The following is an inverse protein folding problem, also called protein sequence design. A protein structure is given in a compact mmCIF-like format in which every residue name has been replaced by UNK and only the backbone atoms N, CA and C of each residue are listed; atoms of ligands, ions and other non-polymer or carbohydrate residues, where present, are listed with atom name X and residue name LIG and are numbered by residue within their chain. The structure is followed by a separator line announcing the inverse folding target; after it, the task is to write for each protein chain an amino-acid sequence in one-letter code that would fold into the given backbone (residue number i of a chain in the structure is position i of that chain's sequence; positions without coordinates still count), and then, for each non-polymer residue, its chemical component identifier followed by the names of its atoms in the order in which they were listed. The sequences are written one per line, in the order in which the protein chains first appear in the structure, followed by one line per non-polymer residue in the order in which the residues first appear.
data_IF_159313626145
#
_entry.id   IF_159313626145
#
_cell.length_a   1.000
_cell.length_b   1.000
_cell.length_c   1.000
_cell.angle_alpha   90.00
_cell.angle_beta   90.00
_cell.angle_gamma   90.00
#
_symmetry.space_group_name_H-M   'P 1'
#
loop_
_entity.id
_entity.type
_entity.pdbx_description
1 polymer ?
#
# COMPACT_ATOMS: atom_id res chain seq x y z
N UNK A 1 10.47 -55.87 -18.69
CA UNK A 1 10.53 -54.97 -17.60
C UNK A 1 11.83 -54.96 -16.87
N UNK A 2 12.86 -55.72 -17.34
CA UNK A 2 14.38 -55.63 -16.81
C UNK A 2 15.31 -54.22 -16.78
N UNK A 3 14.95 -53.43 -18.30
CA UNK A 3 15.53 -52.17 -19.30
C UNK A 3 15.17 -51.41 -17.85
N UNK A 4 13.87 -51.09 -17.67
CA UNK A 4 13.83 -49.92 -16.62
C UNK A 4 13.85 -49.69 -15.23
N UNK A 5 14.23 -50.88 -14.65
CA UNK A 5 14.46 -50.92 -13.73
C UNK A 5 15.95 -50.83 -13.31
N UNK A 6 16.91 -51.32 -14.14
CA UNK A 6 18.26 -50.59 -14.73
C UNK A 6 18.21 -49.52 -14.58
N UNK A 7 18.10 -48.46 -15.64
CA UNK A 7 18.20 -47.10 -15.97
C UNK A 7 17.30 -46.47 -14.86
N UNK A 8 16.66 -46.49 -14.13
CA UNK A 8 16.00 -46.44 -12.71
C UNK A 8 17.32 -46.52 -11.68
N UNK A 9 17.90 -47.46 -11.50
CA UNK A 9 19.09 -47.90 -10.18
C UNK A 9 20.59 -47.05 -10.86
N UNK A 10 20.84 -47.11 -12.48
CA UNK A 10 21.57 -46.28 -12.81
C UNK A 10 21.75 -44.80 -12.56
N UNK A 11 20.27 -44.09 -12.60
CA UNK A 11 20.10 -42.99 -12.92
C UNK A 11 20.02 -42.85 -11.35
N UNK A 12 19.46 -43.40 -10.25
CA UNK A 12 20.00 -43.59 -8.85
C UNK A 12 21.05 -43.48 -8.43
N UNK A 13 21.89 -44.24 -8.75
CA UNK A 13 23.53 -44.19 -8.06
C UNK A 13 24.34 -42.96 -9.19
N UNK A 14 23.70 -43.07 -10.03
CA UNK A 14 24.48 -41.11 -10.79
C UNK A 14 24.03 -40.19 -10.15
N UNK A 15 22.89 -39.77 -9.91
CA UNK A 15 22.32 -38.88 -9.07
C UNK A 15 23.18 -38.73 -7.31
N UNK A 16 23.37 -39.92 -6.85
CA UNK A 16 23.65 -39.84 -5.34
C UNK A 16 25.03 -39.69 -5.54
N UNK A 17 25.76 -40.52 -6.69
CA UNK A 17 27.42 -40.12 -6.79
C UNK A 17 27.80 -38.55 -6.56
N UNK A 18 27.00 -38.10 -8.15
CA UNK A 18 26.98 -36.73 -8.46
C UNK A 18 26.73 -36.01 -6.50
N UNK A 19 25.92 -35.89 -6.13
CA UNK A 19 25.23 -35.46 -4.71
C UNK A 19 26.43 -35.53 -3.95
N UNK A 20 27.03 -37.04 -4.07
CA UNK A 20 28.21 -37.11 -2.84
C UNK A 20 29.69 -36.96 -3.07
N UNK A 21 29.86 -35.95 -4.46
CA UNK A 21 31.27 -35.99 -4.50
C UNK A 21 31.82 -34.32 -3.86
N UNK A 22 32.73 -34.71 -2.92
CA UNK A 22 33.40 -33.41 -2.33
C UNK A 22 32.99 -32.10 -2.74
N UNK A 23 33.60 -31.55 -4.29
CA UNK A 23 33.60 -30.75 -5.00
C UNK A 23 31.93 -29.82 -4.52
N UNK A 24 30.87 -30.69 -4.85
CA UNK A 24 29.83 -30.27 -4.81
C UNK A 24 29.48 -30.13 -2.93
N UNK A 25 29.96 -30.23 -2.10
CA UNK A 25 29.39 -30.08 -0.68
C UNK A 25 29.06 -28.77 -0.37
N UNK A 26 29.97 -27.77 -0.86
CA UNK A 26 29.72 -25.68 -0.77
C UNK A 26 27.69 -26.12 -1.08
N UNK A 27 27.47 -26.64 -2.51
CA UNK A 27 26.38 -26.43 -3.28
C UNK A 27 25.05 -27.19 -2.84
N UNK A 28 25.51 -28.30 -1.66
CA UNK A 28 24.46 -29.07 -0.91
C UNK A 28 23.99 -28.04 0.00
N UNK A 29 25.06 -27.31 0.91
CA UNK A 29 24.45 -26.45 1.62
C UNK A 29 23.44 -25.33 1.56
N UNK A 30 23.92 -24.44 0.00
CA UNK A 30 23.50 -22.97 -0.06
C UNK A 30 22.07 -23.47 -0.95
N UNK A 31 21.73 -24.75 -1.35
CA UNK A 31 20.22 -24.84 -1.87
C UNK A 31 19.58 -25.18 -0.86
N UNK A 32 19.94 -25.36 0.14
CA UNK A 32 18.97 -26.05 1.17
C UNK A 32 18.03 -24.74 1.17
N UNK A 33 16.21 -25.53 1.79
CA UNK A 33 16.20 -24.44 2.27
C UNK A 33 15.44 -23.49 3.56
N UNK A 34 16.35 -25.24 4.86
CA UNK A 34 16.53 -23.71 5.77
C UNK A 34 18.47 -23.05 5.66
N UNK A 35 18.47 -22.96 4.45
CA UNK A 35 19.89 -22.40 4.50
C UNK A 35 19.79 -20.68 4.31
N UNK A 36 18.02 -20.31 3.71
CA UNK A 36 18.14 -19.56 3.52
C UNK A 36 17.32 -18.35 4.87
N UNK A 37 17.46 -17.40 4.75
CA UNK A 37 17.95 -16.57 6.33
C UNK A 37 15.94 -16.68 6.23
N UNK A 38 14.89 -16.85 7.50
CA UNK A 38 13.69 -16.55 7.78
C UNK A 38 13.10 -17.71 6.68
N UNK A 39 13.46 -18.98 6.51
CA UNK A 39 12.91 -19.46 5.36
C UNK A 39 11.80 -20.47 6.85
N UNK A 40 11.95 -19.88 7.84
CA UNK A 40 10.78 -20.34 9.07
C UNK A 40 9.17 -19.46 8.14
N UNK A 41 9.90 -18.24 7.99
CA UNK A 41 8.32 -17.45 7.28
C UNK A 41 7.62 -17.41 6.45
N UNK A 42 8.62 -18.38 5.61
CA UNK A 42 8.25 -18.82 3.94
C UNK A 42 7.14 -20.83 4.22
N UNK A 43 7.39 -20.70 5.29
CA UNK A 43 6.84 -22.51 5.99
C UNK A 43 6.18 -21.88 6.68
N UNK A 44 5.63 -20.96 7.41
CA UNK A 44 4.26 -20.73 7.94
C UNK A 44 3.24 -20.01 6.95
N UNK A 45 2.74 -21.19 6.54
CA UNK A 45 1.47 -21.12 5.81
C UNK A 45 0.70 -19.92 5.88
N UNK A 46 -0.09 -19.23 4.71
CA UNK A 46 -0.51 -18.37 4.48
C UNK A 46 -1.37 -17.52 5.97
N UNK A 47 -0.97 -16.48 6.43
CA UNK A 47 -1.90 -16.07 7.23
C UNK A 47 -2.73 -14.49 6.49
N UNK A 48 -4.23 -15.18 6.99
CA UNK A 48 -4.88 -13.80 6.37
C UNK A 48 -4.58 -12.52 6.91
N UNK A 49 -4.08 -11.69 7.63
CA UNK A 49 -3.74 -10.59 8.36
C UNK A 49 -2.55 -10.47 7.74
N UNK A 50 -1.56 -10.82 7.18
CA UNK A 50 -0.61 -10.77 6.55
C UNK A 50 -1.06 -9.91 4.88
N UNK A 51 -1.97 -10.69 4.62
CA UNK A 51 -2.65 -10.37 2.88
C UNK A 51 -3.41 -8.70 3.48
N UNK A 52 -3.65 -8.50 4.68
CA UNK A 52 -4.48 -7.18 4.75
C UNK A 52 -3.53 -6.23 4.79
N UNK A 53 -2.50 -6.30 5.61
CA UNK A 53 -1.12 -5.38 5.73
C UNK A 53 -0.58 -5.59 4.30
N UNK A 54 -0.43 -6.28 3.62
CA UNK A 54 0.46 -6.08 2.22
C UNK A 54 -0.76 -5.30 1.19
N UNK A 55 -2.04 -5.22 1.00
CA UNK A 55 -3.14 -4.88 0.84
C UNK A 55 -2.97 -3.20 1.13
N UNK A 56 -2.88 -3.88 2.06
CA UNK A 56 -2.60 -1.53 2.75
C UNK A 56 -1.55 -0.93 2.05
N UNK A 57 -0.76 -1.91 2.61
CA UNK A 57 1.16 -1.49 1.75
C UNK A 57 0.93 -1.13 0.18
N UNK A 58 -0.09 -2.29 -0.76
CA UNK A 58 0.19 -1.77 -1.89
C UNK A 58 -0.58 -0.58 -2.09
N UNK A 59 -1.86 -0.42 -1.99
CA UNK A 59 -2.72 0.66 -2.04
C UNK A 59 -2.03 2.10 -2.03
N UNK A 60 -1.21 1.78 -0.63
CA UNK A 60 -0.53 3.52 -0.25
C UNK A 60 1.00 3.76 -1.60
N UNK A 61 1.43 2.46 -1.76
CA UNK A 61 2.75 2.58 -2.68
C UNK A 61 1.62 3.02 -4.27
N UNK A 62 0.88 2.36 -4.35
CA UNK A 62 -0.15 3.07 -5.52
C UNK A 62 -0.67 4.50 -5.16
N UNK A 63 -1.46 4.99 -4.55
CA UNK A 63 -1.25 6.27 -4.47
C UNK A 63 -0.13 7.48 -4.84
N UNK A 64 1.20 7.12 -3.79
CA UNK A 64 2.70 7.28 -3.96
C UNK A 64 2.73 7.45 -5.63
N UNK A 65 2.66 6.65 -6.51
CA UNK A 65 2.97 6.01 -7.31
C UNK A 65 2.58 7.04 -8.36
N UNK A 66 0.88 7.07 -8.53
CA UNK A 66 -0.05 8.02 -9.29
C UNK A 66 0.69 9.68 -8.77
N UNK A 67 0.18 9.74 -7.85
CA UNK A 67 0.91 11.16 -7.31
C UNK A 67 2.30 11.78 -7.73
N UNK A 68 3.24 11.02 -7.79
CA UNK A 68 4.40 11.11 -9.00
C UNK A 68 4.36 10.58 -10.89
N UNK A 69 3.17 10.43 -10.78
CA UNK A 69 3.06 10.09 -12.08
C UNK A 69 2.57 11.67 -12.77
N UNK A 70 1.24 11.77 -11.66
CA UNK A 70 0.78 13.31 -11.77
C UNK A 70 1.83 14.53 -11.76
N UNK A 71 2.52 14.47 -10.96
CA UNK A 71 3.64 15.28 -11.06
C UNK A 71 4.60 15.51 -11.98
N UNK A 72 5.65 14.17 -12.59
CA UNK A 72 6.29 14.16 -13.24
C UNK A 72 5.77 15.08 -14.92
N UNK A 73 4.80 15.34 -15.89
CA UNK A 73 4.28 16.47 -16.19
C UNK A 73 4.47 17.80 -16.28
N UNK A 74 4.85 18.49 -14.76
CA UNK A 74 5.05 19.72 -14.11
C UNK A 74 6.37 19.93 -14.14
N UNK A 75 7.25 19.22 -14.31
CA UNK A 75 8.63 19.58 -14.07
C UNK A 75 9.14 19.74 -15.40
N UNK A 76 10.63 20.21 -15.09
CA UNK A 76 11.48 21.11 -16.79
C UNK A 76 11.32 19.54 -17.81
N UNK A 77 11.45 19.54 -19.14
CA UNK A 77 11.39 19.04 -20.11
C UNK A 77 13.06 17.90 -19.75
N UNK A 78 13.89 18.73 -19.92
CA UNK A 78 14.81 17.86 -19.68
C UNK A 78 15.34 17.14 -18.00
N UNK A 79 14.79 17.66 -17.07
CA UNK A 79 14.53 16.65 -16.02
C UNK A 79 13.59 15.60 -15.93
N UNK A 80 12.39 15.92 -16.69
CA UNK A 80 11.61 14.99 -17.23
C UNK A 80 12.58 13.66 -17.94
N UNK A 81 12.86 13.73 -18.99
CA UNK A 81 13.66 13.06 -19.64
C UNK A 81 14.86 12.37 -18.76
N UNK A 82 15.41 13.29 -18.08
CA UNK A 82 16.38 12.66 -17.49
C UNK A 82 15.92 11.21 -16.23
N UNK A 83 15.06 11.61 -15.61
CA UNK A 83 14.10 10.92 -14.91
C UNK A 83 13.59 9.60 -15.25
N UNK A 84 13.29 9.75 -16.56
CA UNK A 84 12.68 8.21 -17.73
C UNK A 84 13.88 7.85 -17.82
N UNK A 85 15.30 8.45 -18.46
CA UNK A 85 16.24 8.15 -18.26
C UNK A 85 16.52 7.37 -17.72
N UNK A 86 16.82 7.60 -15.79
CA UNK A 86 16.68 6.89 -14.84
C UNK A 86 16.04 5.32 -14.75
N UNK A 87 15.03 5.38 -14.94
CA UNK A 87 13.74 4.51 -15.14
C UNK A 87 14.12 3.66 -15.81
N UNK A 88 14.44 4.01 -17.08
CA UNK A 88 14.96 2.70 -18.25
C UNK A 88 15.79 2.63 -17.92
N UNK A 89 17.12 3.16 -17.33
CA UNK A 89 18.39 2.38 -16.95
C UNK A 89 18.70 1.63 -16.07
N UNK A 90 17.46 1.98 -15.01
CA UNK A 90 18.22 1.29 -13.44
C UNK A 90 18.94 2.05 -12.78
N UNK A 91 18.82 2.99 -13.22
CA UNK A 91 19.56 4.72 -12.38
C UNK A 91 21.23 4.03 -12.27
N UNK A 92 22.06 3.58 -13.67
CA UNK A 92 23.16 3.06 -13.93
C UNK A 92 23.45 4.42 -14.51
N UNK A 93 23.99 5.72 -13.63
CA UNK A 93 24.50 6.94 -13.91
C UNK A 93 25.20 7.22 -15.12
N UNK A 94 26.38 6.01 -15.32
CA UNK A 94 27.72 6.28 -16.08
C UNK A 94 26.80 5.82 -17.38
N UNK A 95 26.00 5.16 -18.03
CA UNK A 95 25.13 5.26 -19.31
C UNK A 95 24.67 6.54 -19.28
N UNK A 96 23.37 6.87 -18.37
CA UNK A 96 22.70 7.76 -18.80
C UNK A 96 23.45 9.29 -18.37
N UNK A 97 24.41 9.28 -18.37
CA UNK A 97 25.71 10.28 -18.41
C UNK A 97 26.22 10.45 -20.04
N UNK A 98 26.44 9.12 -20.33
CA UNK A 98 27.03 8.82 -21.73
C UNK A 98 26.01 9.22 -22.82
N UNK A 99 24.55 8.43 -22.69
CA UNK A 99 23.50 9.28 -23.43
C UNK A 99 23.44 10.76 -23.85
N UNK A 100 22.91 11.22 -22.17
CA UNK A 100 22.90 12.75 -21.93
C UNK A 100 24.46 13.98 -22.74
N UNK A 101 25.73 13.33 -23.11
CA UNK A 101 26.61 13.46 -23.50
C UNK A 101 27.64 14.23 -22.05
N UNK A 102 27.38 14.49 -21.25
CA UNK A 102 27.38 14.68 -19.78
C UNK A 102 28.16 14.03 -18.80
N UNK A 103 28.80 14.51 -18.17
CA UNK A 103 29.77 14.39 -16.91
C UNK A 103 28.82 13.27 -15.90
N UNK A 104 29.22 12.07 -15.36
CA UNK A 104 28.62 11.41 -14.29
C UNK A 104 28.00 12.06 -13.20
N UNK A 105 29.33 13.34 -12.52
CA UNK A 105 28.98 14.22 -11.53
C UNK A 105 27.99 15.16 -11.91
N UNK A 106 27.81 15.62 -12.91
CA UNK A 106 26.76 16.67 -13.80
C UNK A 106 25.45 15.90 -13.48
N UNK A 107 25.31 14.36 -13.74
CA UNK A 107 23.86 13.80 -13.98
C UNK A 107 23.75 13.11 -12.58
N UNK A 108 24.29 13.12 -11.79
CA UNK A 108 23.93 12.87 -10.41
C UNK A 108 23.30 14.21 -9.97
N UNK A 109 23.86 15.38 -10.09
CA UNK A 109 23.59 16.32 -9.20
C UNK A 109 22.52 16.77 -10.22
N UNK A 110 21.94 16.60 -11.14
CA UNK A 110 20.79 17.61 -12.09
C UNK A 110 19.67 16.14 -11.55
N UNK A 111 20.44 14.97 -11.24
CA UNK A 111 19.26 13.72 -11.06
C UNK A 111 18.71 14.28 -9.49
N UNK A 112 19.47 14.80 -8.75
CA UNK A 112 19.34 15.54 -6.99
C UNK A 112 18.33 16.39 -7.15
N UNK A 113 18.55 17.60 -8.28
CA UNK A 113 17.98 18.43 -8.54
C UNK A 113 16.48 17.95 -9.07
N UNK A 114 16.27 17.19 -10.06
CA UNK A 114 14.80 16.79 -10.49
C UNK A 114 14.14 16.06 -9.48
N UNK A 115 14.64 15.24 -8.55
CA UNK A 115 13.84 14.68 -7.19
C UNK A 115 13.55 15.86 -6.47
N UNK A 116 14.54 17.14 -5.88
CA UNK A 116 13.88 17.85 -5.34
C UNK A 116 12.62 18.96 -5.98
N UNK A 117 12.98 18.80 -7.26
CA UNK A 117 11.61 19.49 -7.95
C UNK A 117 10.25 19.09 -7.61
N UNK A 118 10.42 17.68 -7.51
CA UNK A 118 9.52 16.81 -7.59
C UNK A 118 8.99 17.07 -6.44
N UNK A 119 10.16 16.76 -5.51
CA UNK A 119 9.34 17.04 -3.88
C UNK A 119 8.96 18.25 -3.52
N UNK A 120 9.42 19.39 -4.02
CA UNK A 120 8.70 20.71 -3.73
C UNK A 120 7.49 20.93 -4.49
N UNK A 121 7.33 20.56 -5.38
CA UNK A 121 5.40 20.31 -6.31
C UNK A 121 4.96 19.57 -5.40
N UNK A 122 5.07 18.16 -4.81
CA UNK A 122 4.37 17.24 -4.31
C UNK A 122 3.85 18.16 -2.54
N UNK A 123 4.99 18.88 -1.60
CA UNK A 123 4.55 19.70 -1.14
C UNK A 123 3.77 20.41 -0.66
N UNK A 124 4.24 21.66 -2.01
CA UNK A 124 2.95 22.43 -2.67
C UNK A 124 1.44 21.84 -2.45
N UNK A 125 1.53 20.73 -2.97
CA UNK A 125 0.20 20.41 -3.33
C UNK A 125 0.05 19.43 -2.54
N UNK A 126 0.40 19.12 -1.26
CA UNK A 126 -0.46 18.72 -0.05
C UNK A 126 -0.83 19.69 1.02
N UNK A 127 0.14 20.78 1.06
CA UNK A 127 -0.73 21.98 1.61
C UNK A 127 -1.83 22.35 0.89
N UNK A 128 -1.91 22.67 -0.19
CA UNK A 128 -3.09 23.16 -0.68
C UNK A 128 -4.31 21.79 -0.24
N UNK A 129 -3.80 21.11 -0.74
CA UNK A 129 -5.09 19.56 -0.09
C UNK A 129 -5.33 20.05 1.31
N UNK A 130 -4.28 20.38 2.02
CA UNK A 130 -4.36 20.74 3.54
C UNK A 130 -5.73 22.11 3.41
N UNK A 131 -5.43 23.08 2.55
CA UNK A 131 -6.22 24.46 2.85
C UNK A 131 -7.91 24.22 2.07
N UNK A 132 -7.95 23.51 0.96
CA UNK A 132 -9.25 22.81 0.72
C UNK A 132 -9.82 21.44 0.55
N UNK A 133 -9.30 21.28 1.91
CA UNK A 133 -10.28 20.50 2.88
C UNK A 133 -11.19 21.99 3.63
N UNK A 134 -12.30 22.70 3.41
CA UNK A 134 -12.77 23.23 4.37
C UNK A 134 -12.78 22.46 5.32
N UNK A 135 -12.77 23.27 6.53
CA UNK A 135 -13.10 22.06 7.67
C UNK A 135 -14.56 21.46 7.06
N UNK A 136 -14.68 20.45 6.92
CA UNK A 136 -15.04 19.39 7.27
C UNK A 136 -14.65 19.64 9.38
N UNK A 137 -15.26 20.48 9.90
CA UNK A 137 -15.42 20.51 10.86
C UNK A 137 -16.00 18.74 11.03
N UNK A 138 -15.72 17.97 11.61
CA UNK A 138 -16.23 16.75 11.85
C UNK A 138 -17.29 17.70 12.87
N UNK A 139 -18.66 17.56 12.33
CA UNK A 139 -20.15 17.29 13.11
C UNK A 139 -19.88 15.96 13.67
N UNK A 140 -18.80 15.88 14.74
CA UNK A 140 -19.03 14.52 15.07
C UNK A 140 -20.67 14.53 15.78
N UNK A 141 -21.34 13.83 15.68
CA UNK A 141 -22.80 13.62 15.79
C UNK A 141 -22.81 14.10 17.05
N UNK A 142 -23.94 14.62 17.53
CA UNK A 142 -23.80 15.55 18.73
C UNK A 142 -24.18 14.37 19.68
N UNK A 143 -23.77 14.16 21.24
CA UNK A 143 -23.98 13.63 22.03
C UNK A 143 -25.22 13.04 21.96
N UNK A 144 -26.41 14.42 21.92
CA UNK A 144 -27.54 14.09 21.53
C UNK A 144 -28.14 13.32 20.52
N UNK A 145 -27.42 14.01 19.15
CA UNK A 145 -28.22 12.75 18.24
C UNK A 145 -27.69 11.43 18.25
N UNK A 146 -26.11 10.67 18.62
CA UNK A 146 -26.24 9.91 19.14
C UNK A 146 -26.55 8.92 19.86
N UNK A 147 -27.03 9.12 20.87
CA UNK A 147 -28.29 8.98 22.10
C UNK A 147 -29.68 8.31 21.34
N UNK A 148 -30.14 9.41 20.82
CA UNK A 148 -31.78 9.37 19.77
C UNK A 148 -31.26 8.09 18.74
N UNK A 149 -29.89 8.09 17.95
CA UNK A 149 -30.11 6.85 17.22
C UNK A 149 -29.82 5.70 17.97
N UNK A 150 -28.88 4.83 19.33
CA UNK A 150 -29.03 4.14 19.75
C UNK A 150 -30.45 3.80 20.87
N UNK A 151 -30.75 4.97 20.90
CA UNK A 151 -32.11 4.48 21.67
C UNK A 151 -33.12 4.04 20.22
N UNK A 152 -33.17 4.96 19.45
CA UNK A 152 -34.27 4.00 18.58
C UNK A 152 -34.14 2.75 17.54
N UNK A 153 -32.52 2.29 17.50
CA UNK A 153 -32.01 1.40 16.61
C UNK A 153 -31.41 0.17 17.62
N UNK A 154 -31.06 0.13 18.68
CA UNK A 154 -30.56 -0.65 19.40
C UNK A 154 -31.97 -0.96 20.30
N UNK A 155 -32.42 -0.01 20.86
CA UNK A 155 -33.75 -0.16 22.08
C UNK A 155 -34.99 -0.47 21.55
N UNK A 156 -35.00 0.33 19.94
CA UNK A 156 -36.52 -0.05 19.74
C UNK A 156 -37.54 1.01 20.12
N UNK A 157 -37.06 1.96 20.56
CA UNK A 157 -38.30 3.03 21.34
C UNK A 157 -38.68 3.88 20.65
N UNK A 158 -39.69 4.33 20.74
CA UNK A 158 -40.84 4.82 20.08
C UNK A 158 -40.13 6.10 20.04
N UNK A 159 -40.64 7.58 19.10
CA UNK A 159 -40.21 8.76 19.48
C UNK A 159 -40.72 9.32 20.47
N UNK A 160 -41.97 8.76 20.79
CA UNK A 160 -42.95 9.43 21.75
C UNK A 160 -41.95 9.27 23.46
N UNK A 161 -41.44 7.39 23.21
CA UNK A 161 -40.95 7.49 24.38
C UNK A 161 -39.71 7.52 24.59
N UNK A 162 -38.34 8.10 23.71
CA UNK A 162 -37.40 9.22 23.12
C UNK A 162 -37.47 10.54 23.70
N UNK A 163 -38.73 11.18 23.57
CA UNK A 163 -39.04 12.18 23.83
C UNK A 163 -39.16 12.32 25.20
N UNK A 164 -39.97 11.46 26.18
CA UNK A 164 -40.31 11.59 27.29
C UNK A 164 -38.88 11.41 27.83
N UNK A 165 -37.97 10.01 27.62
CA UNK A 165 -36.70 9.78 28.26
C UNK A 165 -35.86 11.24 28.38
N UNK A 166 -35.63 12.37 26.97
CA UNK A 166 -34.42 13.22 26.89
C UNK A 166 -35.56 14.29 27.18
N UNK A 167 -36.94 14.42 27.91
CA UNK A 167 -37.12 15.81 27.88
C UNK A 167 -37.53 16.88 26.99
N UNK A 168 -37.26 16.01 25.59
CA UNK A 168 -37.17 17.02 24.39
C UNK A 168 -39.14 16.52 23.49
N UNK A 169 -39.13 17.31 22.80
CA UNK A 169 -40.35 17.22 21.92
C UNK A 169 -40.47 16.25 20.84
N UNK A 170 -41.06 15.74 20.33
CA UNK A 170 -40.95 14.69 19.37
C UNK A 170 -40.56 14.93 18.14
N UNK A 171 -40.86 16.10 17.87
CA UNK A 171 -40.71 16.63 16.12
C UNK A 171 -38.71 17.10 16.92
N UNK A 172 -38.55 17.39 17.55
CA UNK A 172 -37.01 17.74 17.47
C UNK A 172 -36.10 16.40 17.69
N UNK A 173 -36.59 15.42 18.09
CA UNK A 173 -36.16 13.84 18.66
C UNK A 173 -36.31 13.41 16.90
N UNK A 174 -37.38 13.65 16.01
CA UNK A 174 -37.23 13.31 14.75
C UNK A 174 -35.94 13.79 13.83
N UNK A 175 -35.94 14.94 13.90
CA UNK A 175 -35.15 16.35 13.57
C UNK A 175 -33.68 15.50 13.71
N UNK A 176 -33.56 15.40 14.94
CA UNK A 176 -31.83 14.73 15.25
C UNK A 176 -32.12 13.54 14.88
N UNK A 177 -32.80 12.61 15.02
CA UNK A 177 -32.30 11.37 14.55
C UNK A 177 -32.18 11.32 12.65
N UNK A 178 -32.84 11.79 12.36
CA UNK A 178 -32.88 12.54 10.48
C UNK A 178 -31.54 12.70 10.23
N UNK A 179 -30.93 14.04 11.09
CA UNK A 179 -29.43 13.98 11.14
C UNK A 179 -28.19 12.85 11.18
N UNK A 180 -28.48 12.59 12.25
CA UNK A 180 -28.15 11.79 12.48
C UNK A 180 -27.94 10.41 11.59
N UNK A 181 -28.64 10.10 11.00
CA UNK A 181 -29.24 8.48 10.13
C UNK A 181 -28.63 9.12 8.92
N UNK A 182 -28.64 9.78 8.30
CA UNK A 182 -28.41 10.40 7.22
C UNK A 182 -26.48 10.99 7.64
N UNK A 183 -26.31 11.21 8.18
CA UNK A 183 -24.61 10.89 8.51
C UNK A 183 -23.94 9.48 8.97
N UNK A 184 -24.64 8.89 9.52
CA UNK A 184 -24.33 7.41 9.34
C UNK A 184 -24.47 6.46 8.34
N UNK A 185 -25.36 7.10 7.13
CA UNK A 185 -25.31 6.20 5.77
C UNK A 185 -24.45 6.64 5.05
N UNK A 186 -23.88 8.09 5.69
CA UNK A 186 -22.68 8.30 4.28
C UNK A 186 -21.29 7.68 5.08
N UNK A 187 -21.27 8.05 6.26
CA UNK A 187 -20.27 7.09 6.93
C UNK A 187 -19.78 5.98 6.23
N UNK A 188 -21.36 4.88 6.08
CA UNK A 188 -21.21 3.65 5.80
C UNK A 188 -21.04 3.01 4.42
N UNK A 189 -21.71 3.99 3.31
CA UNK A 189 -20.74 4.25 2.14
C UNK A 189 -19.32 4.35 1.73
N UNK A 190 -18.46 5.18 2.94
CA UNK A 190 -17.37 5.99 2.79
C UNK A 190 -16.37 4.26 3.39
N UNK A 191 -17.17 3.74 3.43
CA UNK A 191 -16.39 2.34 4.15
C UNK A 191 -15.92 1.18 3.28
N UNK A 192 -17.12 1.07 2.30
CA UNK A 192 -16.81 0.30 0.90
C UNK A 192 -16.33 1.04 -0.29
#
# INVERSE_FOLDING_TARGET
MHILFFLQYVIKKSCLSHYNKPRNKFFRKVGSLESYENFQNYLAGYDPADVVENLKDQESQQKMFDLVTSVLPLIKPERKHLINLCLKYGFRYKHIAQVMGKSTKQTVDEVNRAIEDIKKIVAVRNRNEKKFKPELEQKAVSERQSQVLKLRCEKKFSFAAIAEQLNLSQKQVHEEFMAAYKFAQQHKLQSL
#
